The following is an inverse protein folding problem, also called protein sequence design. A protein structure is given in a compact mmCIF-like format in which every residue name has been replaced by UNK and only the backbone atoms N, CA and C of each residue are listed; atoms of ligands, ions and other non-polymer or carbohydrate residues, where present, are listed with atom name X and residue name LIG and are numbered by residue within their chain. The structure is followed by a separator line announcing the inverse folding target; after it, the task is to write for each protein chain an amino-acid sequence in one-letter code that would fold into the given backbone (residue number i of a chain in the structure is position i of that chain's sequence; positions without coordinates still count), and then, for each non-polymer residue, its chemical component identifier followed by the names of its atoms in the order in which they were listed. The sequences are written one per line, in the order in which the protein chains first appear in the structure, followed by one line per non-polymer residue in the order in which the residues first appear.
data_IF_370065856163
#
_entry.id   IF_370065856163
#
_cell.length_a   1.000
_cell.length_b   1.000
_cell.length_c   1.000
_cell.angle_alpha   90.00
_cell.angle_beta   90.00
_cell.angle_gamma   90.00
#
_symmetry.space_group_name_H-M   'P 1'
#
loop_
_entity.id
_entity.type
_entity.pdbx_description
1 polymer ?
#
# COMPACT_ATOMS: atom_id res chain seq x y z
N UNK A 1 -28.80 -50.08 11.32
CA UNK A 1 -28.35 -48.48 10.95
C UNK A 1 -29.22 -48.03 11.82
N UNK A 2 -28.60 -47.48 13.04
CA UNK A 2 -29.20 -46.21 14.52
C UNK A 2 -29.66 -44.96 13.66
N UNK A 3 -30.74 -44.63 13.78
CA UNK A 3 -30.98 -42.97 13.33
C UNK A 3 -30.21 -41.98 14.11
N UNK A 4 -29.47 -42.20 15.25
CA UNK A 4 -28.41 -41.80 15.94
C UNK A 4 -27.10 -41.57 14.94
N UNK A 5 -26.57 -42.84 14.22
CA UNK A 5 -25.48 -42.60 12.91
C UNK A 5 -25.82 -42.15 11.65
N UNK A 6 -27.46 -42.30 11.34
CA UNK A 6 -27.52 -41.03 10.29
C UNK A 6 -27.62 -39.40 10.71
N UNK A 7 -27.88 -39.09 12.01
CA UNK A 7 -27.63 -38.02 11.97
C UNK A 7 -26.33 -37.52 12.21
N UNK A 8 -25.69 -38.10 12.75
CA UNK A 8 -23.32 -38.48 13.10
C UNK A 8 -23.60 -37.38 11.53
N UNK A 9 -23.58 -38.62 10.38
CA UNK A 9 -23.22 -38.82 9.27
C UNK A 9 -23.74 -37.49 8.43
N UNK A 10 -24.52 -36.77 8.83
CA UNK A 10 -25.20 -35.20 8.06
C UNK A 10 -24.39 -34.64 8.88
N UNK A 11 -24.95 -34.38 9.71
CA UNK A 11 -23.81 -33.38 10.84
C UNK A 11 -22.51 -33.08 10.47
N UNK A 12 -21.23 -34.43 10.02
CA UNK A 12 -20.05 -34.24 9.72
C UNK A 12 -20.26 -33.73 8.21
N UNK A 13 -20.98 -34.44 7.49
CA UNK A 13 -20.79 -34.53 5.88
C UNK A 13 -21.31 -32.61 5.50
N UNK A 14 -22.01 -31.79 6.58
CA UNK A 14 -22.28 -30.77 6.14
C UNK A 14 -21.07 -29.64 6.67
N UNK A 15 -20.64 -29.92 7.75
CA UNK A 15 -19.30 -29.60 8.19
C UNK A 15 -18.00 -29.64 7.18
N UNK A 16 -18.14 -30.53 6.78
CA UNK A 16 -17.03 -30.44 5.78
C UNK A 16 -17.40 -30.05 4.89
N UNK A 17 -18.64 -29.92 3.86
CA UNK A 17 -19.06 -29.14 2.77
C UNK A 17 -18.62 -27.91 3.25
N UNK A 18 -19.34 -26.78 4.32
CA UNK A 18 -18.94 -25.43 4.81
C UNK A 18 -17.62 -25.47 4.59
N UNK A 19 -16.97 -26.01 5.67
CA UNK A 19 -15.47 -25.64 5.14
C UNK A 19 -14.66 -26.01 4.09
N UNK A 20 -15.17 -27.00 2.54
CA UNK A 20 -14.34 -26.70 1.81
C UNK A 20 -15.03 -25.70 1.00
N UNK A 21 -16.31 -24.93 0.82
CA UNK A 21 -16.84 -23.73 -0.01
C UNK A 21 -15.96 -22.75 0.64
N UNK A 22 -15.83 -22.53 1.53
CA UNK A 22 -15.19 -21.39 2.57
C UNK A 22 -13.77 -21.18 2.45
N UNK A 23 -12.74 -22.37 2.03
CA UNK A 23 -11.32 -22.82 1.81
C UNK A 23 -11.13 -21.91 0.33
N UNK A 24 -12.55 -22.31 -0.74
CA UNK A 24 -12.50 -22.26 -2.26
C UNK A 24 -12.53 -20.75 -2.42
N UNK A 25 -13.32 -20.26 -1.40
CA UNK A 25 -13.74 -18.86 -1.77
C UNK A 25 -12.79 -18.11 -1.34
N UNK A 26 -12.06 -18.33 -0.14
CA UNK A 26 -10.39 -17.73 -0.06
C UNK A 26 -9.48 -17.91 -1.35
N UNK A 27 -9.42 -19.25 -1.71
CA UNK A 27 -8.32 -19.52 -2.48
C UNK A 27 -9.27 -18.64 -3.81
N UNK A 28 -9.64 -18.30 -4.38
CA UNK A 28 -10.77 -17.72 -5.19
C UNK A 28 -10.21 -16.06 -5.01
N UNK A 29 -10.54 -15.52 -3.81
CA UNK A 29 -10.22 -14.09 -3.59
C UNK A 29 -8.71 -13.87 -3.38
N UNK A 30 -7.67 -15.08 -3.42
CA UNK A 30 -6.44 -14.72 -3.46
C UNK A 30 -5.92 -14.85 -4.93
N UNK A 31 -6.49 -16.07 -5.08
CA UNK A 31 -6.01 -16.08 -6.70
C UNK A 31 -6.75 -14.76 -7.89
N UNK A 32 -7.99 -14.11 -7.50
CA UNK A 32 -8.10 -12.84 -7.91
C UNK A 32 -7.31 -11.64 -7.57
N UNK A 33 -6.74 -11.51 -6.28
CA UNK A 33 -5.69 -10.61 -5.98
C UNK A 33 -4.57 -10.59 -6.56
N UNK A 34 -3.98 -12.03 -6.93
CA UNK A 34 -2.85 -12.38 -7.47
C UNK A 34 -3.22 -12.11 -8.98
N UNK A 35 -3.66 -12.43 -9.87
CA UNK A 35 -4.36 -12.28 -11.38
C UNK A 35 -4.61 -10.52 -11.52
N UNK A 36 -4.99 -9.94 -10.54
CA UNK A 36 -5.47 -8.06 -10.66
C UNK A 36 -4.08 -7.18 -10.07
N UNK A 37 -3.34 -7.48 -9.49
CA UNK A 37 -1.83 -6.65 -9.43
C UNK A 37 -0.66 -8.02 -10.22
N UNK A 38 -0.04 -7.79 -10.96
CA UNK A 38 1.07 -8.29 -11.39
C UNK A 38 1.96 -7.94 -9.85
N UNK A 39 2.77 -8.95 -9.74
CA UNK A 39 3.85 -8.86 -8.48
C UNK A 39 5.00 -8.35 -8.83
N UNK A 40 4.62 -6.81 -9.59
CA UNK A 40 6.16 -5.96 -9.52
C UNK A 40 6.79 -5.97 -8.34
N UNK A 41 8.19 -6.27 -8.33
CA UNK A 41 9.00 -6.31 -7.09
C UNK A 41 9.27 -4.61 -6.17
N UNK A 42 8.30 -5.14 -5.71
CA UNK A 42 7.96 -4.00 -4.68
C UNK A 42 9.21 -3.45 -3.84
N UNK A 43 10.37 -2.97 -4.66
CA UNK A 43 11.51 -2.26 -3.74
C UNK A 43 11.23 -1.37 -2.71
N UNK A 44 11.35 -1.98 -1.84
CA UNK A 44 11.19 -1.40 -0.51
C UNK A 44 11.03 0.19 -1.03
N UNK A 45 10.24 0.98 0.06
CA UNK A 45 10.22 2.49 -0.47
C UNK A 45 11.33 2.86 0.06
N UNK A 46 11.61 3.52 -0.69
CA UNK A 46 12.85 4.31 -0.18
C UNK A 46 12.99 5.41 0.77
N UNK A 47 13.84 5.48 1.21
CA UNK A 47 13.85 6.14 2.46
C UNK A 47 14.41 7.54 1.83
N UNK A 48 13.64 8.76 2.52
CA UNK A 48 14.32 10.28 1.53
C UNK A 48 13.51 10.69 0.34
N UNK A 49 12.87 9.41 -0.55
CA UNK A 49 11.98 9.58 -1.78
C UNK A 49 11.01 10.74 -1.33
N UNK A 50 10.41 11.36 -2.70
CA UNK A 50 9.09 11.71 -2.24
C UNK A 50 8.71 11.49 -3.07
N UNK A 51 6.83 11.25 -2.68
CA UNK A 51 5.71 10.70 -3.10
C UNK A 51 4.29 11.38 -3.56
N UNK A 52 3.67 11.53 -4.67
CA UNK A 52 2.21 12.06 -4.61
C UNK A 52 1.72 11.18 -4.61
N UNK A 53 0.48 10.94 -3.69
CA UNK A 53 -0.29 9.99 -2.83
C UNK A 53 -1.79 10.30 -3.28
N UNK A 54 -2.31 9.84 -3.81
CA UNK A 54 -3.63 10.16 -3.98
C UNK A 54 -4.90 9.56 -3.14
N UNK A 55 -6.02 9.84 -2.33
CA UNK A 55 -6.56 9.80 -1.48
C UNK A 55 -8.08 8.98 -2.63
N UNK A 56 -8.70 8.48 -1.73
CA UNK A 56 -10.41 8.09 -2.25
C UNK A 56 -11.22 9.15 -2.21
N UNK A 57 -10.97 10.39 -1.84
CA UNK A 57 -12.00 11.60 -1.78
C UNK A 57 -11.69 12.28 -2.26
N UNK A 58 -10.55 11.99 -3.49
CA UNK A 58 -9.99 12.79 -4.36
C UNK A 58 -8.89 14.33 -3.93
N UNK A 59 -8.44 13.60 -2.24
CA UNK A 59 -7.49 14.70 -1.86
C UNK A 59 -6.09 14.07 -2.58
N UNK A 60 -4.82 14.56 -2.74
CA UNK A 60 -3.64 14.07 -2.76
C UNK A 60 -2.70 15.27 -1.95
N UNK A 61 -1.83 14.36 -1.73
CA UNK A 61 -0.96 14.90 -0.85
C UNK A 61 0.42 14.95 -1.53
N UNK A 62 0.62 16.11 -1.95
CA UNK A 62 2.33 15.45 -3.10
C UNK A 62 3.77 16.26 -2.80
N UNK A 63 4.69 15.43 -3.45
CA UNK A 63 5.88 15.74 -2.86
C UNK A 63 5.81 15.40 -1.06
N UNK A 64 5.29 14.14 -0.51
CA UNK A 64 4.97 13.93 0.39
C UNK A 64 6.02 12.64 0.96
N UNK A 65 6.87 12.62 2.08
CA UNK A 65 7.79 11.63 2.19
C UNK A 65 7.20 10.35 3.25
N UNK A 66 7.33 9.40 2.75
CA UNK A 66 6.62 8.37 3.49
C UNK A 66 7.48 7.93 4.73
N UNK A 67 7.21 8.60 6.06
CA UNK A 67 7.59 7.72 7.31
C UNK A 67 7.95 6.01 7.72
N UNK A 68 6.12 5.48 7.24
CA UNK A 68 6.53 4.86 7.51
C UNK A 68 4.68 3.98 8.01
N UNK A 69 4.48 2.83 8.51
CA UNK A 69 3.61 2.85 9.21
C UNK A 69 3.56 2.58 11.11
N UNK A 70 2.23 3.52 11.17
CA UNK A 70 1.89 3.20 12.48
C UNK A 70 0.87 2.17 13.49
N UNK A 71 1.62 1.21 13.76
CA UNK A 71 0.77 -0.16 14.12
C UNK A 71 0.53 -0.01 15.87
N UNK A 72 -0.07 -0.12 16.26
CA UNK A 72 -0.04 -1.30 17.78
C UNK A 72 -0.49 0.13 18.20
N UNK A 73 0.49 -0.02 19.88
CA UNK A 73 0.24 1.04 20.86
C UNK A 73 0.03 2.69 20.26
N UNK A 74 0.69 3.21 19.84
CA UNK A 74 1.37 4.10 18.62
C UNK A 74 -0.36 3.99 18.29
N UNK A 75 -0.65 3.43 17.64
CA UNK A 75 -2.39 3.41 16.78
C UNK A 75 -3.43 4.02 17.76
N UNK A 76 -3.20 3.54 19.18
CA UNK A 76 -4.26 3.60 20.06
C UNK A 76 -4.26 4.94 20.17
N UNK A 77 -3.22 5.81 20.52
CA UNK A 77 -3.53 7.42 20.21
C UNK A 77 -4.28 7.70 19.07
N UNK A 78 -4.40 7.37 18.50
CA UNK A 78 -5.40 7.67 16.72
C UNK A 78 -6.51 7.48 17.01
N UNK A 79 -7.40 7.01 18.16
CA UNK A 79 -8.62 6.85 18.37
C UNK A 79 -9.24 5.44 17.73
N UNK A 80 -8.27 4.22 17.53
CA UNK A 80 -8.85 3.00 16.99
C UNK A 80 -9.00 2.89 15.51
N UNK A 81 -8.34 4.04 14.59
CA UNK A 81 -8.21 4.11 13.21
C UNK A 81 -7.32 3.08 12.62
N UNK A 82 -6.39 2.17 13.15
CA UNK A 82 -6.22 0.46 12.91
C UNK A 82 -4.53 1.52 12.07
N UNK A 83 -4.33 0.46 10.83
CA UNK A 83 -2.93 0.81 10.22
C UNK A 83 -3.08 2.27 9.69
N UNK A 84 -2.32 2.82 10.26
CA UNK A 84 -2.05 4.55 9.65
C UNK A 84 -0.81 4.44 9.01
N UNK A 85 -0.90 4.96 7.39
CA UNK A 85 0.30 5.81 7.13
C UNK A 85 0.93 7.07 7.86
N UNK A 86 2.12 6.84 7.57
CA UNK A 86 3.08 8.45 8.12
C UNK A 86 3.78 9.25 7.55
N UNK A 87 2.89 10.21 7.11
CA UNK A 87 3.27 10.97 6.15
C UNK A 87 4.07 12.31 6.63
N UNK A 88 5.60 13.08 6.22
CA UNK A 88 5.87 14.35 6.12
C UNK A 88 5.92 14.66 4.78
N UNK A 89 4.96 15.84 5.27
CA UNK A 89 4.92 17.24 4.15
C UNK A 89 5.76 18.17 4.26
N UNK A 90 6.09 18.45 3.06
CA UNK A 90 7.22 19.51 2.79
C UNK A 90 7.17 20.82 3.72
N UNK A 91 6.16 21.11 4.47
CA UNK A 91 6.25 22.05 5.86
C UNK A 91 6.45 21.54 7.11
N UNK A 92 7.33 20.11 7.13
CA UNK A 92 7.71 19.24 8.01
C UNK A 92 6.69 18.68 8.80
N UNK A 93 5.21 19.11 8.54
CA UNK A 93 3.99 18.27 9.87
C UNK A 93 3.92 16.89 8.95
N UNK A 94 3.83 16.64 9.91
CA UNK A 94 3.33 14.90 9.92
C UNK A 94 1.58 14.48 9.64
N UNK A 95 1.28 14.08 8.36
CA UNK A 95 -0.15 13.55 8.14
C UNK A 95 -0.27 12.11 8.46
N UNK A 96 -1.13 11.47 9.16
CA UNK A 96 -1.49 10.48 9.33
C UNK A 96 -2.77 9.89 8.72
N UNK A 97 -2.90 9.04 7.91
CA UNK A 97 -3.65 8.56 6.56
C UNK A 97 -4.10 6.99 6.67
N UNK A 98 -5.54 6.67 7.06
CA UNK A 98 -5.78 5.33 6.89
C UNK A 98 -5.48 4.63 5.61
N UNK A 99 -4.33 3.65 5.15
CA UNK A 99 -3.83 2.58 4.74
C UNK A 99 -5.22 2.40 3.76
N UNK A 100 -6.35 2.05 3.90
CA UNK A 100 -7.76 1.96 3.15
C UNK A 100 -8.48 3.23 2.30
N UNK A 101 -7.38 4.03 2.74
CA UNK A 101 -8.12 5.27 1.85
C UNK A 101 -7.28 5.76 0.40
N UNK A 102 -5.56 5.38 0.88
CA UNK A 102 -4.94 5.16 -0.20
C UNK A 102 -5.42 4.67 -1.67
N UNK A 103 -5.26 5.20 -3.10
CA UNK A 103 -5.53 4.79 -4.28
C UNK A 103 -4.26 4.52 -4.56
N UNK A 104 -3.69 5.33 -4.94
CA UNK A 104 -2.31 5.06 -5.70
C UNK A 104 -0.82 6.11 -5.15
N UNK A 105 0.38 5.51 -5.12
CA UNK A 105 1.47 5.84 -4.76
C UNK A 105 2.24 6.51 -5.70
N UNK A 106 2.55 7.48 -6.03
CA UNK A 106 3.60 7.64 -7.20
C UNK A 106 5.14 7.97 -6.68
N UNK A 107 6.21 7.75 -7.07
CA UNK A 107 7.60 8.40 -6.91
C UNK A 107 7.78 9.43 -7.49
N UNK A 108 7.71 10.59 -7.00
CA UNK A 108 7.61 12.02 -7.73
C UNK A 108 9.52 11.96 -8.35
N UNK A 109 9.76 12.59 -9.38
CA UNK A 109 10.55 12.42 -9.04
C UNK A 109 12.43 13.11 -8.74
N UNK A 110 12.95 12.98 -7.99
CA UNK A 110 13.88 13.56 -7.26
C UNK A 110 14.50 15.01 -8.34
N UNK A 111 14.16 16.57 -7.92
CA UNK A 111 14.55 17.39 -8.15
C UNK A 111 16.45 17.47 -8.54
N UNK A 112 16.98 16.26 -8.78
CA UNK A 112 18.57 16.31 -8.43
C UNK A 112 19.26 15.82 -9.98
N UNK A 113 18.04 15.69 -11.10
CA UNK A 113 19.77 15.11 -12.22
C UNK A 113 19.41 15.33 -13.45
N UNK A 114 18.23 16.35 -13.90
CA UNK A 114 18.18 17.11 -15.24
C UNK A 114 18.41 18.49 -14.92
N UNK A 115 18.17 19.23 -14.03
CA UNK A 115 19.04 21.00 -14.31
C UNK A 115 20.17 21.20 -14.01
N UNK A 116 21.02 19.77 -13.75
CA UNK A 116 22.53 19.82 -13.74
C UNK A 116 23.24 19.96 -15.40
N UNK A 117 22.50 19.24 -15.88
CA UNK A 117 23.25 18.67 -17.06
C UNK A 117 22.98 19.92 -18.01
N UNK A 118 22.38 21.02 -17.77
CA UNK A 118 22.04 22.25 -18.71
C UNK A 118 22.84 23.31 -18.27
N UNK A 119 23.57 22.97 -17.46
CA UNK A 119 24.73 24.62 -16.44
C UNK A 119 25.64 24.19 -17.07
N UNK A 120 26.33 22.95 -17.25
CA UNK A 120 27.76 22.41 -17.70
C UNK A 120 28.22 22.61 -18.64
N UNK A 121 27.18 22.63 -19.95
CA UNK A 121 27.11 22.74 -21.29
C UNK A 121 26.91 24.44 -21.91
N UNK A 122 26.21 25.65 -20.95
CA UNK A 122 25.97 26.33 -21.34
C UNK A 122 27.81 27.05 -21.20
N UNK A 123 28.28 27.01 -19.73
CA UNK A 123 29.53 27.08 -19.24
C UNK A 123 30.60 26.62 -20.14
N UNK A 124 30.78 25.48 -20.67
CA UNK A 124 31.82 25.31 -21.75
C UNK A 124 31.49 25.99 -23.21
N UNK A 125 30.61 26.01 -23.70
CA UNK A 125 30.06 27.74 -25.32
C UNK A 125 30.67 28.76 -24.50
N UNK A 126 30.63 28.81 -23.62
CA UNK A 126 30.80 30.50 -23.51
C UNK A 126 32.74 30.92 -23.40
N UNK A 127 33.04 29.43 -22.58
CA UNK A 127 34.89 29.57 -22.42
C UNK A 127 35.49 28.97 -24.04
N UNK A 128 35.02 28.91 -25.24
CA UNK A 128 35.03 28.44 -26.45
C UNK A 128 34.72 29.69 -27.50
N UNK A 129 34.43 30.96 -27.19
CA UNK A 129 33.93 32.22 -27.61
C UNK A 129 34.80 33.39 -27.76
#
# INVERSE_FOLDING_TARGET
MNTWQIISVIVFSTMIYLSFQNSRSRKREQAWREQTFPEAECSLIKEGCRYDIALSDGRAFSQAEILGTAQGKEAEFLFGYGNMLVLRLSDGRKAYVRQSCVRCIIESERPSESAASTKFLKEAEFLRS
#
